data_IF_333075949809
#
_entry.id   IF_333075949809
#
_cell.length_a   1.000
_cell.length_b   1.000
_cell.length_c   1.000
_cell.angle_alpha   90.00
_cell.angle_beta   90.00
_cell.angle_gamma   90.00
#
_symmetry.space_group_name_H-M   'P 1'
#
loop_
_entity.id
_entity.type
_entity.pdbx_description
1 polymer ?
#
# COMPACT_ATOMS: atom_id res chain seq x y z
N UNK A 1 -1.44 -3.09 13.87
CA UNK A 1 -1.43 -4.28 13.30
C UNK A 1 0.06 -5.46 14.18
N UNK A 2 0.25 -5.16 14.55
CA UNK A 2 1.49 -6.35 15.55
C UNK A 2 2.76 -5.96 14.86
N UNK A 3 3.80 -7.16 14.69
CA UNK A 3 4.80 -6.71 14.10
C UNK A 3 4.51 -7.88 12.62
N UNK A 4 4.67 -7.60 11.44
CA UNK A 4 4.41 -7.89 10.18
C UNK A 4 5.77 -8.65 9.61
N UNK A 5 5.53 -9.83 9.63
CA UNK A 5 6.13 -10.99 8.88
C UNK A 5 6.51 -11.10 7.26
N UNK A 6 5.33 -10.70 6.86
CA UNK A 6 5.07 -11.10 5.16
C UNK A 6 3.89 -9.51 4.61
N UNK A 7 4.47 -9.21 3.00
CA UNK A 7 3.65 -8.89 2.12
C UNK A 7 3.42 -9.50 0.80
N UNK A 8 2.07 -9.87 0.44
CA UNK A 8 2.37 -9.99 -0.91
C UNK A 8 1.63 -8.82 -1.90
N UNK A 9 2.68 -8.92 -3.05
CA UNK A 9 2.45 -7.71 -3.43
C UNK A 9 2.18 -7.68 -4.96
N UNK A 10 1.91 -7.57 -6.03
CA UNK A 10 1.24 -7.57 -7.76
C UNK A 10 2.60 -7.67 -8.52
N UNK A 11 2.56 -7.95 -9.69
CA UNK A 11 3.63 -8.01 -10.41
C UNK A 11 3.76 -6.48 -11.16
N UNK A 12 4.83 -6.26 -11.02
CA UNK A 12 5.30 -4.85 -12.16
C UNK A 12 4.11 -4.95 -13.68
N UNK A 13 3.65 -4.23 -13.41
CA UNK A 13 2.45 -3.95 -15.21
C UNK A 13 1.19 -4.52 -15.15
N UNK A 14 0.58 -5.03 -14.00
CA UNK A 14 -0.61 -4.97 -13.79
C UNK A 14 -1.53 -3.80 -13.40
N UNK A 15 -2.66 -3.85 -13.75
CA UNK A 15 -3.46 -2.73 -13.55
C UNK A 15 -4.70 -3.11 -12.95
N UNK A 16 -4.90 -2.02 -12.00
CA UNK A 16 -5.86 -2.43 -10.71
C UNK A 16 -7.08 -1.16 -11.08
N UNK A 17 -8.62 -1.12 -10.52
CA UNK A 17 -9.05 -0.10 -10.23
C UNK A 17 -9.05 0.35 -8.89
N UNK A 18 -9.17 1.72 -8.80
CA UNK A 18 -9.63 2.19 -7.34
C UNK A 18 -11.06 1.33 -6.75
N UNK A 19 -10.41 1.19 -5.06
CA UNK A 19 -10.72 0.07 -4.02
C UNK A 19 -10.64 -1.40 -4.53
N UNK A 20 -10.04 -1.59 -5.40
CA UNK A 20 -9.82 -3.18 -5.88
C UNK A 20 -8.28 -3.39 -5.02
N UNK A 21 -8.75 -4.89 -4.52
CA UNK A 21 -7.55 -5.67 -3.87
C UNK A 21 -6.05 -5.86 -4.45
N UNK A 22 -5.59 -5.45 -4.05
CA UNK A 22 -3.94 -5.53 -4.99
C UNK A 22 -3.10 -6.73 -4.30
N UNK A 23 -3.13 -6.48 -2.95
CA UNK A 23 -2.46 -7.14 -2.29
C UNK A 23 -2.84 -7.56 -0.79
N UNK A 24 -1.55 -8.54 0.20
CA UNK A 24 -1.89 -8.31 1.35
C UNK A 24 -0.87 -7.95 2.11
N UNK A 25 -1.07 -7.98 3.21
CA UNK A 25 -0.02 -8.19 4.80
C UNK A 25 -0.57 -8.83 5.64
N UNK A 26 1.11 -9.65 5.89
CA UNK A 26 0.60 -10.88 6.79
C UNK A 26 1.25 -10.31 8.27
N UNK A 27 0.98 -10.29 9.32
CA UNK A 27 0.94 -10.05 10.81
C UNK A 27 1.47 -11.45 11.39
N UNK A 28 1.79 -11.30 12.52
CA UNK A 28 1.94 -12.86 13.43
C UNK A 28 0.37 -13.44 13.94
N UNK A 29 -0.66 -12.41 13.71
CA UNK A 29 -1.87 -12.46 14.46
C UNK A 29 -2.76 -12.64 13.40
N UNK A 30 -2.28 -11.85 12.19
CA UNK A 30 -3.64 -11.38 11.79
C UNK A 30 -3.45 -10.69 10.22
N UNK A 31 -4.15 -11.51 9.17
CA UNK A 31 -3.60 -10.95 8.14
C UNK A 31 -5.08 -9.50 7.22
N UNK A 32 -4.73 -8.77 6.71
CA UNK A 32 -4.95 -7.62 6.15
C UNK A 32 -5.54 -6.87 4.55
N UNK A 33 -6.08 -6.82 4.24
CA UNK A 33 -5.85 -6.98 2.03
C UNK A 33 -5.38 -4.96 2.19
N UNK A 34 -4.83 -4.99 0.87
CA UNK A 34 -4.47 -3.91 0.49
C UNK A 34 -5.44 -3.08 -0.69
N UNK A 35 -5.73 -2.39 -0.48
CA UNK A 35 -6.92 -1.36 -1.32
C UNK A 35 -6.19 -0.61 -2.47
N UNK A 36 -6.54 -0.59 -3.41
CA UNK A 36 -5.79 0.84 -4.64
C UNK A 36 -6.40 1.77 -4.10
N UNK A 37 -5.60 2.86 -3.66
CA UNK A 37 -6.42 4.30 -3.69
C UNK A 37 -6.74 5.29 -4.94
N UNK A 38 -6.19 4.38 -5.93
CA UNK A 38 -6.64 4.89 -7.12
C UNK A 38 -6.18 4.16 -8.27
N UNK A 39 -6.99 3.84 -9.47
CA UNK A 39 -6.83 3.05 -10.59
C UNK A 39 -5.77 3.82 -11.23
N UNK A 40 -5.04 2.54 -11.73
CA UNK A 40 -3.61 2.55 -12.25
C UNK A 40 -2.68 1.43 -12.22
N UNK A 41 -1.54 1.95 -12.90
CA UNK A 41 -0.73 0.60 -13.63
C UNK A 41 0.32 0.30 -12.72
N UNK A 42 1.04 -0.69 -11.86
CA UNK A 42 2.21 -0.70 -10.78
C UNK A 42 2.89 -1.27 -11.97
N UNK A 43 4.16 0.27 -11.52
CA UNK A 43 5.68 0.47 -12.10
C UNK A 43 5.96 -0.15 -11.08
N UNK A 44 6.44 -0.16 -10.18
CA UNK A 44 7.72 -0.66 -8.79
C UNK A 44 6.76 -1.41 -7.78
N UNK A 45 7.52 -2.14 -7.57
CA UNK A 45 7.17 -3.05 -6.02
C UNK A 45 8.72 -3.24 -5.48
N UNK A 46 8.37 -3.44 -3.87
CA UNK A 46 9.87 -3.08 -3.14
C UNK A 46 9.59 -4.45 -2.75
N UNK A 47 11.33 -4.64 -3.23
CA UNK A 47 11.90 -6.46 -3.18
C UNK A 47 12.83 -6.69 -1.98
N UNK A 48 13.23 -5.58 -0.90
CA UNK A 48 13.26 -5.61 -0.10
C UNK A 48 12.42 -6.28 1.03
N UNK A 49 11.34 -5.76 1.30
CA UNK A 49 10.34 -6.87 2.20
C UNK A 49 10.62 -8.26 2.16
N UNK A 50 11.07 -8.77 1.21
CA UNK A 50 11.22 -9.97 1.16
C UNK A 50 12.46 -11.05 2.50
N UNK A 51 12.92 -9.48 2.69
CA UNK A 51 14.23 -10.16 3.30
C UNK A 51 13.79 -9.48 4.70
N UNK A 52 13.42 -7.89 4.71
CA UNK A 52 12.95 -7.46 6.06
C UNK A 52 11.77 -6.65 5.77
N UNK A 53 10.41 -7.93 5.94
CA UNK A 53 8.97 -7.42 6.39
C UNK A 53 9.28 -6.32 7.34
N UNK A 54 9.95 -6.21 8.58
CA UNK A 54 9.51 -5.36 9.60
C UNK A 54 9.52 -3.64 9.19
N UNK A 55 10.26 -3.32 7.95
CA UNK A 55 10.39 -2.14 7.45
C UNK A 55 9.24 -1.78 7.20
N UNK A 56 8.19 -2.36 7.05
CA UNK A 56 6.36 -1.49 7.26
C UNK A 56 6.20 -0.70 7.85
N UNK A 57 6.61 -1.56 9.79
CA UNK A 57 6.37 -1.09 10.91
C UNK A 57 7.49 0.17 11.60
N UNK A 58 8.66 -0.10 11.11
CA UNK A 58 9.84 1.15 11.07
C UNK A 58 9.69 2.30 10.56
N UNK A 59 9.25 1.92 9.11
CA UNK A 59 9.77 3.17 8.03
C UNK A 59 8.68 3.39 7.40
N UNK A 60 7.08 3.58 7.88
CA UNK A 60 6.41 2.63 6.09
C UNK A 60 6.47 3.58 4.89
N UNK A 61 7.02 5.48 5.22
CA UNK A 61 6.60 5.93 4.17
C UNK A 61 8.09 6.50 3.77
N UNK A 62 8.92 5.57 4.09
CA UNK A 62 10.91 5.66 3.54
C UNK A 62 11.23 4.01 2.61
N UNK A 63 11.32 3.22 3.80
CA UNK A 63 11.93 2.23 3.30
C UNK A 63 11.00 1.21 3.00
N UNK A 64 10.01 1.18 3.96
CA UNK A 64 8.67 0.12 4.33
C UNK A 64 7.54 0.74 2.82
N UNK A 65 7.82 1.84 1.41
CA UNK A 65 6.72 1.76 0.89
C UNK A 65 6.57 0.20 -0.09
N UNK A 66 4.98 -0.01 -0.03
CA UNK A 66 5.00 -0.88 -1.15
C UNK A 66 4.83 -1.06 -2.27
N UNK A 67 4.16 -0.09 -3.26
CA UNK A 67 4.23 -0.38 -4.50
C UNK A 67 3.92 1.48 -5.13
N UNK A 68 4.57 1.47 -5.87
CA UNK A 68 4.58 2.74 -7.21
C UNK A 68 3.80 2.38 -8.40
N UNK A 69 3.13 3.31 -8.77
CA UNK A 69 1.95 3.31 -9.70
C UNK A 69 1.95 4.39 -10.65
N UNK A 70 1.72 4.04 -12.06
CA UNK A 70 1.13 5.34 -13.02
C UNK A 70 0.02 5.36 -12.74
N UNK A 71 -0.02 6.58 -12.31
CA UNK A 71 -1.91 7.29 -11.92
C UNK A 71 -2.76 7.57 -13.31
N UNK A 72 -3.82 6.41 -13.70
CA UNK A 72 -4.54 6.64 -14.88
C UNK A 72 -5.71 7.75 -14.77
N UNK A 73 -6.41 8.08 -13.71
CA UNK A 73 -7.15 9.32 -13.82
C UNK A 73 -6.48 10.06 -12.55
N UNK A 74 -6.62 11.44 -12.48
CA UNK A 74 -5.73 12.08 -12.05
C UNK A 74 -6.62 12.74 -10.58
N UNK A 75 -8.32 13.37 -11.53
CA UNK A 75 -9.05 13.13 -10.49
C UNK A 75 -9.59 12.56 -9.64
N UNK A 76 -8.95 11.44 -9.38
CA UNK A 76 -9.38 10.34 -8.23
C UNK A 76 -8.35 10.65 -6.81
N UNK A 77 -7.58 11.49 -7.08
CA UNK A 77 -6.96 12.07 -6.33
C UNK A 77 -7.40 12.54 -5.43
N UNK A 78 -8.83 13.50 -6.01
CA UNK A 78 -9.39 14.63 -5.17
C UNK A 78 -10.74 13.72 -4.04
N UNK A 79 -10.68 12.27 -4.27
CA UNK A 79 -11.34 11.48 -3.32
C UNK A 79 -10.56 10.94 -2.08
N UNK A 80 -9.54 11.65 -2.08
CA UNK A 80 -8.54 10.88 -0.92
C UNK A 80 -8.63 11.79 0.13
N UNK A 81 -8.47 11.84 1.30
CA UNK A 81 -7.84 12.62 2.73
C UNK A 81 -6.93 13.26 2.58
N UNK A 82 -6.49 14.13 2.41
CA UNK A 82 -5.48 14.95 2.95
C UNK A 82 -5.24 14.41 4.56
N UNK A 83 -3.60 14.91 5.06
CA UNK A 83 -3.38 14.79 6.56
C UNK A 83 -3.83 15.10 7.15
N UNK A 84 -4.64 16.10 7.19
CA UNK A 84 -5.30 17.60 8.53
C UNK A 84 -6.31 16.51 8.19
N UNK A 85 -7.39 16.06 7.23
CA UNK A 85 -8.67 15.24 7.56
C UNK A 85 -8.54 13.92 7.81
N UNK A 86 -7.34 13.16 7.47
CA UNK A 86 -7.15 11.75 8.08
C UNK A 86 -7.00 12.01 9.97
N UNK A 87 -6.41 12.86 10.14
CA UNK A 87 -5.60 12.92 11.41
C UNK A 87 -6.67 13.19 12.06
N UNK A 88 -7.99 14.00 11.92
CA UNK A 88 -9.29 14.32 12.73
C UNK A 88 -10.02 13.03 12.78
N UNK A 89 -9.68 12.01 11.71
CA UNK A 89 -10.89 10.90 11.75
C UNK A 89 -9.83 9.76 13.17
N UNK A 90 -8.64 9.88 13.20
CA UNK A 90 -8.20 8.95 13.91
C UNK A 90 -7.67 9.37 15.07
N UNK A 91 -8.27 10.77 15.83
CA UNK A 91 -7.74 11.37 17.31
C UNK A 91 -9.50 10.54 17.66
#
# INVERSE_FOLDING_TARGET
>A
MGEIVNADLPNVGYNFQQDEVFGSVEAVKTVRDLFMPVSGKIIETIDLLLKAPTLINDNPYKDGWLIKIEIKDLTELENLLTANQYKELTN
#
